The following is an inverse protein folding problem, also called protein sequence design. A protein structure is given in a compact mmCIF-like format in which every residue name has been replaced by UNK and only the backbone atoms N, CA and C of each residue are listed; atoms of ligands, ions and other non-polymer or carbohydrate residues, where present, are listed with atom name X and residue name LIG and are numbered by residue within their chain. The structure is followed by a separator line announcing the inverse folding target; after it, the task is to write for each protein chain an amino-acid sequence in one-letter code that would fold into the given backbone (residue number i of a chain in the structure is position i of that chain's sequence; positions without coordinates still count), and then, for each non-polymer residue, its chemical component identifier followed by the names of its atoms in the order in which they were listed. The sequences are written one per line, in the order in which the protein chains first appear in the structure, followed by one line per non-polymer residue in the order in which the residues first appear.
data_IF_401559087341
#
_entry.id   IF_401559087341
#
_cell.length_a   1.000
_cell.length_b   1.000
_cell.length_c   1.000
_cell.angle_alpha   90.00
_cell.angle_beta   90.00
_cell.angle_gamma   90.00
#
_symmetry.space_group_name_H-M   'P 1'
#
loop_
_entity.id
_entity.type
_entity.pdbx_description
1 polymer ?
#
# COMPACT_ATOMS: atom_id res chain seq x y z
N UNK A 1 0.06 3.15 4.95
CA UNK A 1 0.03 3.39 3.59
C UNK A 1 -0.03 4.20 2.77
N UNK A 2 0.79 4.93 1.58
CA UNK A 2 0.72 6.09 0.76
C UNK A 2 -0.11 5.65 -0.33
N UNK A 3 -0.92 6.56 -0.82
CA UNK A 3 -1.69 5.98 -2.18
C UNK A 3 -1.60 7.21 -3.05
N UNK A 4 -0.20 6.74 -4.26
CA UNK A 4 0.07 7.65 -5.35
C UNK A 4 -0.84 7.66 -6.51
N UNK A 5 -1.45 8.82 -6.71
CA UNK A 5 -2.56 8.98 -8.10
C UNK A 5 -1.66 8.15 -9.21
N UNK A 6 -2.93 8.07 -10.27
CA UNK A 6 -2.43 7.14 -11.72
C UNK A 6 -1.34 8.53 -12.57
N UNK A 7 -1.38 9.88 -12.49
CA UNK A 7 -0.69 10.93 -12.84
C UNK A 7 0.58 11.40 -12.10
N UNK A 8 0.80 10.48 -10.63
CA UNK A 8 1.66 10.84 -9.92
C UNK A 8 1.98 12.08 -9.56
N UNK A 9 0.92 12.99 -9.68
CA UNK A 9 1.03 14.22 -8.98
C UNK A 9 0.42 14.23 -7.11
N UNK A 10 -0.55 13.80 -7.09
CA UNK A 10 -1.02 13.53 -5.89
C UNK A 10 -0.60 12.24 -5.18
N UNK A 11 -0.02 12.65 -3.92
CA UNK A 11 0.60 11.34 -2.92
C UNK A 11 -0.66 12.03 -1.73
N UNK A 12 -1.33 10.67 -1.21
CA UNK A 12 -2.35 10.64 -0.10
C UNK A 12 -1.93 9.65 0.97
N UNK A 13 -2.23 10.05 2.64
CA UNK A 13 -1.84 8.97 3.83
C UNK A 13 -3.04 8.67 3.39
N UNK A 14 -3.15 6.96 2.89
CA UNK A 14 -4.85 6.20 3.46
C UNK A 14 -5.36 6.37 4.96
N UNK A 15 -4.16 6.29 6.03
CA UNK A 15 -4.63 5.99 7.24
C UNK A 15 -5.32 7.63 7.55
N UNK A 16 -5.47 8.69 6.49
CA UNK A 16 -5.56 10.04 7.00
C UNK A 16 -6.82 10.35 6.13
N UNK A 17 -7.20 9.42 5.35
CA UNK A 17 -8.66 9.47 4.38
C UNK A 17 -9.72 9.10 4.98
N UNK A 18 -10.92 9.72 4.71
CA UNK A 18 -12.26 9.14 5.01
C UNK A 18 -12.78 7.95 4.52
N UNK A 19 -12.22 7.92 2.82
CA UNK A 19 -12.52 6.83 2.02
C UNK A 19 -12.26 7.02 0.68
N UNK A 20 -12.18 6.23 -0.10
CA UNK A 20 -12.23 6.17 -1.69
C UNK A 20 -13.33 5.73 -1.96
N UNK A 21 -13.70 6.42 -2.98
CA UNK A 21 -14.80 6.17 -3.80
C UNK A 21 -15.09 6.41 -5.61
N UNK A 22 -15.93 5.04 -5.72
CA UNK A 22 -16.10 5.16 -7.36
C UNK A 22 -17.03 6.02 -7.59
N UNK A 23 -16.96 6.68 -8.57
CA UNK A 23 -18.34 7.61 -9.61
C UNK A 23 -18.43 7.56 -10.91
N UNK A 24 -19.38 6.83 -11.43
CA UNK A 24 -19.49 6.65 -12.80
C UNK A 24 -19.77 8.43 -13.96
N UNK A 25 -19.14 8.51 -14.20
CA UNK A 25 -19.50 9.45 -15.30
C UNK A 25 -19.98 9.12 -16.63
N UNK A 26 -20.30 9.63 -17.34
CA UNK A 26 -20.74 9.26 -18.88
C UNK A 26 -19.59 9.11 -19.38
N UNK A 27 -18.09 9.40 -19.42
CA UNK A 27 -17.30 8.87 -20.50
C UNK A 27 -16.27 7.89 -19.91
N UNK A 28 -16.12 8.13 -18.49
CA UNK A 28 -14.77 7.43 -17.62
C UNK A 28 -15.69 7.04 -16.44
N UNK A 29 -15.42 5.90 -15.48
CA UNK A 29 -15.34 5.98 -14.43
C UNK A 29 -14.05 6.49 -13.13
N UNK A 30 -14.03 7.27 -12.65
CA UNK A 30 -13.16 7.79 -11.76
C UNK A 30 -12.87 7.08 -10.31
N UNK A 31 -11.67 6.78 -9.55
CA UNK A 31 -12.16 6.80 -8.23
C UNK A 31 -11.28 8.15 -7.63
N UNK A 32 -11.72 8.63 -6.28
CA UNK A 32 -11.66 9.66 -5.88
C UNK A 32 -11.25 9.36 -4.40
N UNK A 33 -10.59 9.76 -3.79
CA UNK A 33 -9.91 10.02 -2.54
C UNK A 33 -11.16 11.34 -1.73
N UNK A 34 -11.80 10.80 -0.46
CA UNK A 34 -12.35 11.72 0.14
C UNK A 34 -11.68 11.97 1.23
N UNK A 35 -11.31 13.69 2.04
CA UNK A 35 -10.47 13.85 2.96
C UNK A 35 -12.10 15.10 3.21
N UNK A 36 -11.92 15.31 5.06
CA UNK A 36 -12.79 16.43 5.32
C UNK A 36 -12.79 17.53 4.61
N UNK A 37 -13.43 17.98 3.62
CA UNK A 37 -14.05 19.21 2.83
C UNK A 37 -13.18 19.01 1.81
N UNK A 38 -12.13 18.42 1.15
CA UNK A 38 -11.83 17.75 -0.30
C UNK A 38 -11.59 16.42 -0.30
N UNK A 39 -11.60 16.45 -1.94
CA UNK A 39 -11.54 15.28 -3.25
C UNK A 39 -10.47 15.77 -3.79
N UNK A 40 -9.85 14.48 -3.60
CA UNK A 40 -8.56 14.08 -4.76
C UNK A 40 -8.70 13.43 -6.03
N UNK A 41 -9.04 13.14 -7.22
CA UNK A 41 -8.67 12.31 -8.44
C UNK A 41 -7.60 11.53 -8.28
N UNK A 42 -7.73 9.76 -7.70
CA UNK A 42 -6.67 8.79 -7.44
C UNK A 42 -6.65 8.48 -8.77
N UNK A 43 -7.36 8.10 -9.96
CA UNK A 43 -7.16 7.88 -11.45
C UNK A 43 -8.52 7.21 -11.81
N UNK A 44 -8.78 7.52 -13.38
CA UNK A 44 -9.64 7.51 -14.00
C UNK A 44 -9.73 6.09 -14.77
N UNK A 45 -10.86 5.00 -15.37
CA UNK A 45 -11.16 3.91 -15.49
C UNK A 45 -11.99 3.46 -16.64
N UNK A 46 -12.04 2.85 -18.06
CA UNK A 46 -12.71 2.55 -18.72
C UNK A 46 -14.23 2.10 -18.30
N UNK A 47 -14.30 1.28 -17.37
CA UNK A 47 -15.57 1.06 -16.96
C UNK A 47 -15.44 0.57 -14.98
N UNK A 48 -16.48 0.86 -14.82
CA UNK A 48 -16.68 0.19 -13.10
C UNK A 48 -15.95 -0.60 -12.72
N UNK A 49 -16.20 -2.12 -13.87
CA UNK A 49 -15.67 -3.41 -13.12
C UNK A 49 -14.08 -3.09 -12.79
N UNK A 50 -13.29 -2.83 -13.87
CA UNK A 50 -11.70 -1.99 -13.51
C UNK A 50 -11.52 -1.41 -12.13
N UNK A 51 -12.67 -0.06 -12.07
CA UNK A 51 -12.50 0.38 -10.99
C UNK A 51 -12.40 -0.09 -9.73
N UNK A 52 -13.47 -1.22 -9.40
CA UNK A 52 -13.81 -1.87 -8.70
C UNK A 52 -12.66 -2.71 -8.62
N UNK A 53 -11.86 -3.52 -9.22
CA UNK A 53 -10.65 -4.02 -8.89
C UNK A 53 -9.60 -3.28 -8.30
N UNK A 54 -9.76 -2.27 -8.76
CA UNK A 54 -8.44 -1.03 -8.25
C UNK A 54 -8.49 -1.43 -6.99
N UNK A 55 -9.99 -0.69 -6.53
CA UNK A 55 -10.45 -0.57 -4.76
C UNK A 55 -9.91 -1.97 -4.17
N UNK A 56 -10.29 -3.33 -4.73
CA UNK A 56 -9.65 -4.41 -4.28
C UNK A 56 -8.04 -4.35 -4.35
N UNK A 57 -7.16 -4.04 -4.99
CA UNK A 57 -5.88 -4.35 -5.25
C UNK A 57 -5.82 -3.02 -3.79
N UNK A 58 -6.45 -2.11 -3.68
CA UNK A 58 -5.60 -1.11 -2.76
C UNK A 58 -5.84 -2.26 -1.65
N UNK A 59 -6.95 -2.23 -0.90
CA UNK A 59 -7.08 -3.40 -0.37
C UNK A 59 -6.11 -4.39 0.34
N UNK A 60 -5.95 -5.08 -1.22
CA UNK A 60 -4.99 -6.10 -0.58
C UNK A 60 -3.21 -5.34 -0.61
N UNK A 61 -2.87 -4.41 -1.01
CA UNK A 61 -2.20 -3.95 -0.36
C UNK A 61 -1.71 -3.58 0.67
N UNK A 62 -3.26 -3.13 1.30
CA UNK A 62 -3.13 -2.18 2.70
C UNK A 62 -3.12 -3.64 3.97
N UNK A 63 -3.51 -4.78 3.09
CA UNK A 63 -3.67 -6.10 4.12
C UNK A 63 -2.31 -6.50 4.30
N UNK A 64 -1.27 -6.80 3.20
CA UNK A 64 -0.25 -6.51 2.85
C UNK A 64 1.11 -5.83 3.67
N UNK A 65 0.38 -4.32 3.86
CA UNK A 65 1.02 -3.43 4.50
C UNK A 65 1.17 -3.82 6.25
N UNK A 66 -0.10 -4.19 6.62
CA UNK A 66 -0.58 -4.15 8.07
C UNK A 66 0.07 -5.88 8.62
N UNK A 67 0.01 -6.58 7.55
CA UNK A 67 0.50 -7.99 8.08
C UNK A 67 2.19 -8.09 7.79
N UNK A 68 2.96 -7.00 7.04
CA UNK A 68 4.54 -6.39 7.56
C UNK A 68 4.67 -6.33 8.86
N UNK A 69 3.67 -4.82 8.54
CA UNK A 69 3.67 -4.11 9.91
C UNK A 69 3.55 -5.31 12.06
N UNK A 70 2.71 -6.08 11.66
CA UNK A 70 2.49 -6.85 12.72
C UNK A 70 3.63 -8.02 12.56
N UNK A 71 4.32 -8.16 11.34
CA UNK A 71 5.40 -9.46 11.37
C UNK A 71 6.77 -8.75 11.92
N UNK A 72 7.27 -7.47 11.48
CA UNK A 72 7.89 -6.36 11.88
C UNK A 72 8.50 -6.70 13.04
N UNK A 73 7.22 -6.25 13.75
CA UNK A 73 7.17 -5.98 15.34
C UNK A 73 7.40 -7.33 15.78
N UNK A 74 7.35 -8.25 15.72
CA UNK A 74 7.39 -9.51 16.20
C UNK A 74 8.34 -9.96 15.99
N UNK A 75 9.56 -9.90 14.68
CA UNK A 75 10.58 -10.46 14.71
C UNK A 75 11.29 -9.08 15.26
N UNK A 76 11.35 -7.54 15.38
CA UNK A 76 12.03 -6.86 16.16
C UNK A 76 12.29 -7.51 17.84
N UNK A 77 11.27 -7.82 17.96
CA UNK A 77 10.71 -8.52 19.23
C UNK A 77 11.79 -9.65 19.64
N UNK A 78 12.10 -10.89 18.97
CA UNK A 78 12.71 -11.83 18.57
C UNK A 78 13.77 -11.74 18.69
N UNK A 79 14.35 -10.79 17.71
CA UNK A 79 15.53 -10.43 17.51
C UNK A 79 16.27 -9.57 18.77
N UNK A 80 15.39 -9.01 20.12
CA UNK A 80 15.70 -7.99 20.68
C UNK A 80 15.82 -9.20 22.31
N UNK A 81 15.03 -10.15 21.92
CA UNK A 81 15.75 -11.38 22.91
C UNK A 81 16.58 -13.00 22.42
N UNK A 82 17.17 -12.31 21.36
CA UNK A 82 17.55 -13.65 20.68
C UNK A 82 19.22 -13.74 21.10
N UNK A 83 19.63 -15.11 21.56
CA UNK A 83 20.93 -15.39 21.75
C UNK A 83 21.83 -14.84 21.17
N UNK A 84 22.74 -14.31 21.04
CA UNK A 84 23.82 -13.79 20.10
C UNK A 84 25.27 -13.72 20.64
N UNK A 85 26.02 -15.16 20.96
CA UNK A 85 26.89 -15.74 21.34
C UNK A 85 28.11 -15.60 20.26
N UNK A 86 27.70 -15.35 18.73
CA UNK A 86 28.67 -15.85 18.24
C UNK A 86 28.75 -15.01 17.00
N UNK A 87 29.64 -14.24 15.94
CA UNK A 87 29.40 -13.18 15.43
C UNK A 87 28.28 -13.75 13.98
N UNK A 88 28.46 -14.87 13.48
CA UNK A 88 27.52 -15.38 12.68
C UNK A 88 25.96 -15.63 13.11
N UNK A 89 25.74 -15.33 14.68
CA UNK A 89 24.44 -15.07 14.76
C UNK A 89 23.70 -13.94 14.46
N UNK A 90 24.74 -13.00 14.79
CA UNK A 90 24.55 -11.57 15.32
C UNK A 90 24.18 -11.17 13.42
N UNK A 91 25.40 -11.70 12.73
CA UNK A 91 25.18 -11.36 11.11
C UNK A 91 23.74 -11.81 10.62
N UNK A 92 23.49 -12.97 10.92
CA UNK A 92 22.20 -14.16 10.62
C UNK A 92 21.17 -12.83 11.27
N UNK A 93 20.99 -12.18 12.05
CA UNK A 93 19.38 -11.84 13.08
C UNK A 93 19.89 -10.26 12.06
N UNK A 94 21.05 -9.73 11.68
CA UNK A 94 20.87 -8.22 11.32
C UNK A 94 20.39 -8.39 9.68
N UNK A 95 20.87 -9.81 8.95
CA UNK A 95 20.35 -10.07 7.50
C UNK A 95 19.03 -9.99 7.42
N UNK A 96 18.21 -11.02 8.29
CA UNK A 96 16.70 -11.04 8.35
C UNK A 96 15.94 -9.88 8.75
N UNK A 97 16.51 -9.17 10.03
CA UNK A 97 15.68 -7.63 10.12
C UNK A 97 15.82 -6.71 8.86
N UNK A 98 17.31 -6.50 7.96
CA UNK A 98 17.24 -5.68 6.91
C UNK A 98 16.18 -6.43 5.45
N UNK A 99 16.26 -7.56 5.69
CA UNK A 99 15.55 -7.96 4.60
C UNK A 99 13.63 -8.25 4.76
N UNK A 100 13.23 -7.85 5.89
CA UNK A 100 11.85 -7.35 6.03
C UNK A 100 12.08 -6.20 6.37
N UNK A 101 12.80 -4.73 6.94
CA UNK A 101 12.66 -3.53 6.31
C UNK A 101 12.40 -3.27 5.19
N UNK A 102 13.01 -3.98 3.90
CA UNK A 102 13.27 -3.77 2.66
C UNK A 102 11.35 -4.20 2.29
N UNK A 103 10.98 -5.32 2.65
CA UNK A 103 9.79 -5.52 1.92
C UNK A 103 8.64 -4.95 2.64
N UNK A 104 8.41 -4.23 4.36
CA UNK A 104 7.62 -3.36 4.40
C UNK A 104 7.88 -2.07 3.86
N UNK A 105 9.13 -2.16 3.59
CA UNK A 105 9.46 -0.34 2.49
C UNK A 105 8.42 -0.42 1.40
N UNK A 106 8.63 -1.71 1.04
CA UNK A 106 7.74 -1.80 -0.51
C UNK A 106 6.77 -1.75 -0.31
N UNK A 107 5.75 -2.03 0.45
CA UNK A 107 4.26 -2.57 0.72
C UNK A 107 3.79 -0.95 1.19
N UNK A 108 4.70 0.04 1.54
CA UNK A 108 4.21 1.62 1.88
C UNK A 108 3.19 2.25 0.78
N UNK A 109 4.13 2.33 -0.46
CA UNK A 109 3.45 3.11 -1.25
C UNK A 109 2.57 2.20 -2.25
N UNK A 110 1.50 2.68 -2.56
CA UNK A 110 0.76 1.91 -3.55
C UNK A 110 0.27 2.84 -4.73
N UNK A 111 0.97 2.21 -5.89
CA UNK A 111 0.69 3.17 -7.44
C UNK A 111 -0.58 3.15 -7.95
N UNK A 112 -1.42 3.80 -8.32
CA UNK A 112 -2.61 3.88 -9.02
C UNK A 112 -2.22 3.35 -10.50
N UNK A 113 -2.63 1.98 -10.72
CA UNK A 113 -2.23 1.48 -11.93
C UNK A 113 -2.75 2.26 -13.18
N UNK A 114 -2.48 2.31 -14.20
CA UNK A 114 -3.46 2.50 -15.51
C UNK A 114 -3.97 1.89 -16.00
N UNK A 115 -5.25 2.48 -16.45
CA UNK A 115 -6.38 1.71 -17.52
C UNK A 115 -6.23 0.42 -18.14
N UNK A 116 -5.05 0.57 -18.52
CA UNK A 116 -4.52 -0.56 -19.93
C UNK A 116 -4.26 -2.11 -18.99
N UNK A 117 -3.45 -1.70 -17.91
CA UNK A 117 -3.19 -2.75 -16.66
C UNK A 117 -4.65 -3.55 -15.87
N UNK A 118 -5.59 -3.30 -15.78
CA UNK A 118 -6.58 -3.49 -15.14
C UNK A 118 -7.30 -4.04 -15.98
N UNK A 119 -7.16 -5.79 -16.24
CA UNK A 119 -8.33 -6.22 -16.48
C UNK A 119 -9.74 -6.22 -16.22
N UNK A 120 -10.78 -5.99 -16.42
CA UNK A 120 -12.05 -6.14 -16.05
C UNK A 120 -12.58 -7.31 -15.68
#
# INVERSE_FOLDING_TARGET
MLIRSQDREVLINFNSMAGAEIAEGPIKTIITSYITGCSYLLGEYSNKAKAMKVLDMIQEAYMEYKSGEIVGNGLAGSAYTGSYDTKESVAHGIAVLKGYGNEIRKSILFQMPEDGSVEA
#
